data_IF_334864869541
#
_entry.id   IF_334864869541
#
_cell.length_a   1.000
_cell.length_b   1.000
_cell.length_c   1.000
_cell.angle_alpha   90.00
_cell.angle_beta   90.00
_cell.angle_gamma   90.00
#
_symmetry.space_group_name_H-M   'P 1'
#
loop_
_entity.id
_entity.type
_entity.pdbx_description
1 polymer ?
#
# COMPACT_ATOMS: atom_id res chain seq x y z
N UNK A 1 -48.33 13.02 -15.23
CA UNK A 1 -48.59 11.56 -14.58
C UNK A 1 -49.05 10.31 -15.41
N UNK A 2 -47.77 9.91 -15.84
CA UNK A 2 -47.00 9.78 -15.09
C UNK A 2 -45.33 9.51 -15.63
N UNK A 3 -44.51 9.78 -14.24
CA UNK A 3 -43.05 10.27 -14.81
C UNK A 3 -42.34 9.01 -15.34
N UNK A 4 -41.72 8.97 -16.85
CA UNK A 4 -40.77 8.32 -16.94
C UNK A 4 -39.47 8.83 -16.23
N UNK A 5 -39.30 8.19 -15.05
CA UNK A 5 -37.80 8.21 -13.84
C UNK A 5 -37.44 7.16 -15.08
N UNK A 6 -36.34 7.69 -16.10
CA UNK A 6 -35.03 7.01 -16.53
C UNK A 6 -34.21 7.15 -15.26
N UNK A 7 -34.18 6.19 -13.89
CA UNK A 7 -33.21 5.51 -13.33
C UNK A 7 -31.82 5.59 -14.29
N UNK A 8 -31.36 6.69 -14.53
CA UNK A 8 -29.41 6.54 -14.35
C UNK A 8 -29.40 4.68 -13.92
N UNK A 9 -29.38 3.84 -14.24
CA UNK A 9 -28.31 2.75 -13.44
C UNK A 9 -27.02 3.55 -13.60
N UNK A 10 -26.57 3.32 -12.26
CA UNK A 10 -25.59 4.15 -12.31
C UNK A 10 -24.65 2.66 -12.82
N UNK A 11 -24.54 2.35 -13.81
CA UNK A 11 -23.25 1.59 -14.37
C UNK A 11 -22.32 1.71 -13.58
N UNK A 12 -21.55 0.77 -12.66
CA UNK A 12 -20.62 0.68 -12.24
C UNK A 12 -19.68 0.72 -13.29
N UNK A 13 -18.90 1.94 -13.24
CA UNK A 13 -18.21 1.88 -14.70
C UNK A 13 -17.03 0.87 -14.48
N UNK A 14 -16.89 -0.05 -15.44
CA UNK A 14 -16.27 -0.84 -15.94
C UNK A 14 -14.95 -0.08 -16.13
N UNK A 15 -14.13 -0.57 -15.30
CA UNK A 15 -12.57 -0.07 -15.75
C UNK A 15 -11.81 -0.33 -17.09
N UNK A 16 -11.02 -0.08 -17.76
CA UNK A 16 -10.70 0.35 -18.50
C UNK A 16 -9.54 -1.07 -18.64
N UNK A 17 -9.88 -2.55 -19.41
CA UNK A 17 -8.81 -3.43 -19.29
C UNK A 17 -7.62 -3.55 -19.50
N UNK A 18 -7.04 -2.43 -20.69
CA UNK A 18 -5.93 -1.92 -20.96
C UNK A 18 -5.29 -1.35 -20.14
N UNK A 19 -6.26 -0.70 -19.29
CA UNK A 19 -5.23 0.30 -18.03
C UNK A 19 -4.84 -0.75 -16.47
N UNK A 20 -6.06 -1.64 -16.12
CA UNK A 20 -5.88 -2.24 -15.55
C UNK A 20 -4.70 -3.26 -15.73
N UNK A 21 -4.20 -3.47 -16.98
CA UNK A 21 -3.22 -4.75 -17.37
C UNK A 21 -1.88 -3.50 -17.30
N UNK A 22 -2.12 -2.64 -17.42
CA UNK A 22 -0.62 -1.94 -17.02
C UNK A 22 -0.24 -1.93 -15.45
N UNK A 23 -1.22 -0.98 -15.12
CA UNK A 23 -1.12 -1.19 -13.53
C UNK A 23 -0.51 -2.70 -12.68
N UNK A 24 -1.23 -3.74 -13.30
CA UNK A 24 -0.64 -5.02 -12.93
C UNK A 24 0.57 -5.33 -13.62
N UNK A 25 1.09 -4.88 -14.63
CA UNK A 25 2.55 -4.60 -15.04
C UNK A 25 3.23 -3.95 -14.48
N UNK A 26 2.82 -2.59 -13.71
CA UNK A 26 4.11 -1.80 -12.73
C UNK A 26 3.96 -2.54 -11.58
N UNK A 27 2.69 -3.10 -10.47
CA UNK A 27 2.86 -3.78 -9.65
C UNK A 27 3.57 -4.80 -9.66
N UNK A 28 3.86 -5.57 -10.15
CA UNK A 28 4.83 -7.10 -11.09
C UNK A 28 6.00 -6.30 -11.05
N UNK A 29 6.47 -5.65 -11.44
CA UNK A 29 8.18 -4.67 -11.65
C UNK A 29 8.82 -4.22 -10.22
N UNK A 30 7.30 -3.55 -9.37
CA UNK A 30 7.88 -3.39 -7.64
C UNK A 30 8.05 -4.70 -6.99
N UNK A 31 6.91 -5.80 -7.58
CA UNK A 31 7.34 -7.12 -6.47
C UNK A 31 8.74 -7.84 -6.95
N UNK A 32 9.16 -7.72 -7.64
CA UNK A 32 10.07 -8.18 -8.65
C UNK A 32 11.13 -7.18 -7.99
N UNK A 33 11.41 -5.88 -7.35
CA UNK A 33 12.49 -5.39 -6.63
C UNK A 33 12.55 -5.80 -5.56
N UNK A 34 11.31 -5.76 -4.85
CA UNK A 34 11.20 -6.17 -3.09
C UNK A 34 11.73 -7.81 -3.02
N UNK A 35 11.49 -8.42 -4.26
CA UNK A 35 12.49 -10.07 -4.15
C UNK A 35 14.06 -9.72 -4.13
N UNK A 36 14.31 -9.18 -5.52
CA UNK A 36 15.70 -8.51 -5.50
C UNK A 36 16.37 -8.17 -4.62
N UNK A 37 15.84 -7.01 -3.40
CA UNK A 37 16.43 -6.22 -2.32
C UNK A 37 16.32 -8.03 -1.18
N UNK A 38 15.35 -8.64 -1.30
CA UNK A 38 15.76 -9.52 -0.58
C UNK A 38 16.93 -10.95 -0.34
N UNK A 39 16.90 -10.80 -1.84
CA UNK A 39 18.08 -11.68 -2.18
C UNK A 39 19.81 -10.55 -2.28
N UNK A 40 19.69 -9.50 -2.04
CA UNK A 40 20.70 -8.59 -1.51
C UNK A 40 20.83 -8.91 -0.46
N UNK A 41 20.32 -8.63 0.62
CA UNK A 41 20.02 -8.86 1.99
C UNK A 41 19.51 -7.25 2.33
N UNK A 42 18.99 -6.89 1.52
CA UNK A 42 18.36 -5.34 2.03
C UNK A 42 17.04 -5.34 2.57
N UNK A 43 16.41 -6.50 2.71
CA UNK A 43 14.87 -6.52 3.40
C UNK A 43 15.15 -8.02 4.00
N UNK A 44 14.73 -8.19 5.15
CA UNK A 44 14.69 -9.33 5.79
C UNK A 44 13.46 -10.21 5.39
N UNK A 45 13.46 -11.39 5.89
CA UNK A 45 12.21 -12.39 5.39
C UNK A 45 10.69 -11.68 6.03
N UNK A 46 10.81 -10.72 7.45
CA UNK A 46 9.55 -10.00 7.77
C UNK A 46 9.08 -9.00 7.15
N UNK A 47 10.06 -8.20 6.36
CA UNK A 47 9.74 -6.63 5.82
C UNK A 47 9.38 -7.40 4.21
N UNK A 48 9.98 -8.15 3.94
CA UNK A 48 9.87 -9.11 2.47
C UNK A 48 8.27 -9.33 2.56
N UNK A 49 7.84 -9.72 3.12
CA UNK A 49 6.43 -10.52 3.43
C UNK A 49 5.51 -9.92 3.72
N UNK A 50 5.62 -8.19 4.78
CA UNK A 50 4.91 -7.37 4.35
C UNK A 50 4.67 -6.39 3.00
N UNK A 51 5.77 -6.18 2.85
CA UNK A 51 5.74 -5.29 1.35
C UNK A 51 5.13 -6.52 0.24
N UNK A 52 5.56 -7.48 -0.05
CA UNK A 52 4.55 -8.76 -0.75
C UNK A 52 3.13 -8.33 -0.58
N UNK A 53 2.59 -8.67 0.72
CA UNK A 53 1.27 -8.84 1.20
C UNK A 53 0.59 -7.64 0.53
N UNK A 54 1.09 -5.92 0.41
CA UNK A 54 0.78 -4.92 0.29
C UNK A 54 0.55 -4.95 -0.81
N UNK A 55 1.44 -5.00 -1.93
CA UNK A 55 1.41 -4.99 -3.33
C UNK A 55 0.46 -5.63 -4.13
N UNK A 56 0.23 -7.00 -3.27
CA UNK A 56 -0.88 -8.07 -3.32
C UNK A 56 -2.49 -7.51 -3.40
N UNK A 57 -2.37 -6.98 -2.29
CA UNK A 57 -3.77 -6.11 -1.54
C UNK A 57 -3.99 -5.02 -2.87
N UNK A 58 -2.81 -4.26 -2.98
CA UNK A 58 -3.01 -3.46 -4.49
C UNK A 58 -3.26 -3.61 -5.57
N UNK A 59 -2.87 -5.17 -6.06
CA UNK A 59 -3.36 -5.38 -7.30
C UNK A 59 -4.64 -6.40 -6.84
N UNK A 60 -4.90 -6.54 -5.85
CA UNK A 60 -6.42 -7.27 -5.78
C UNK A 60 -7.61 -5.79 -5.61
N UNK A 61 -7.41 -4.94 -5.42
CA UNK A 61 -7.73 -3.50 -6.00
C UNK A 61 -7.94 -3.21 -7.13
N UNK A 62 -6.62 -3.37 -7.96
CA UNK A 62 -7.05 -3.10 -9.67
C UNK A 62 -7.66 -4.38 -9.88
N UNK A 63 -7.54 -5.73 -9.59
CA UNK A 63 -8.31 -6.37 -10.32
C UNK A 63 -9.66 -6.04 -10.40
N UNK A 64 -10.43 -5.94 -9.13
CA UNK A 64 -11.55 -5.49 -8.33
C UNK A 64 -11.87 -4.65 -9.15
N UNK A 65 -11.03 -3.66 -10.14
CA UNK A 65 -11.76 -2.40 -10.24
C UNK A 65 -12.25 -1.38 -8.79
N UNK A 66 -11.71 -1.33 -7.93
CA UNK A 66 -11.93 -0.87 -6.98
C UNK A 66 -10.91 0.50 -6.24
N UNK A 67 -10.00 1.23 -7.41
CA UNK A 67 -9.65 2.13 -7.46
C UNK A 67 -10.11 3.56 -8.14
N UNK A 68 -9.54 4.98 -7.94
CA UNK A 68 -9.95 5.89 -9.08
C UNK A 68 -8.52 6.14 -9.12
N UNK A 69 -7.90 6.85 -10.20
CA UNK A 69 -6.99 7.56 -10.74
C UNK A 69 -7.50 8.99 -10.66
N UNK A 70 -6.74 9.56 -9.77
CA UNK A 70 -6.10 10.93 -9.59
C UNK A 70 -5.47 11.60 -10.77
N UNK A 71 -6.05 12.49 -11.64
CA UNK A 71 -5.75 13.36 -12.61
C UNK A 71 -4.47 13.91 -12.06
N UNK A 72 -3.25 13.66 -11.80
CA UNK A 72 -2.75 15.45 -12.01
C UNK A 72 -2.43 16.12 -12.01
N UNK A 73 -3.51 16.79 -12.55
CA UNK A 73 -3.12 18.52 -13.34
C UNK A 73 -2.35 19.25 -12.73
N UNK A 74 -0.95 18.89 -13.65
CA UNK A 74 0.39 19.72 -13.59
C UNK A 74 0.08 20.55 -13.88
N UNK A 75 -0.62 21.68 -13.79
CA UNK A 75 -0.68 23.09 -13.88
C UNK A 75 0.71 23.41 -13.30
N UNK A 76 1.90 23.76 -14.50
CA UNK A 76 3.11 24.88 -14.35
C UNK A 76 2.76 25.88 -14.24
N UNK A 77 3.50 26.41 -12.86
CA UNK A 77 4.10 27.44 -12.63
C UNK A 77 5.69 27.40 -11.81
N UNK A 78 6.28 27.65 -12.54
CA UNK A 78 7.47 28.21 -12.32
C UNK A 78 8.14 28.80 -11.04
N UNK A 79 8.47 28.75 -9.82
CA UNK A 79 8.77 29.24 -8.82
C UNK A 79 9.96 28.57 -7.89
N UNK A 80 10.95 29.49 -8.88
CA UNK A 80 12.67 29.38 -8.28
C UNK A 80 12.92 28.81 -6.82
N UNK A 81 13.93 28.19 -7.27
CA UNK A 81 14.85 28.15 -5.96
C UNK A 81 14.92 28.78 -5.29
N UNK A 82 15.14 28.61 -3.46
CA UNK A 82 16.25 29.58 -2.53
C UNK A 82 16.10 28.03 -1.80
N UNK A 83 17.62 27.73 -1.66
CA UNK A 83 17.94 26.69 -0.65
C UNK A 83 17.95 27.17 1.08
N UNK A 84 17.53 26.98 1.71
CA UNK A 84 17.72 26.60 3.38
C UNK A 84 17.84 25.13 4.09
N UNK A 85 19.15 24.77 4.53
CA UNK A 85 19.51 23.64 5.67
C UNK A 85 19.28 24.22 6.78
N UNK A 86 19.07 23.74 7.75
CA UNK A 86 19.32 22.74 9.13
C UNK A 86 17.89 22.80 9.84
N UNK A 87 17.39 20.97 10.13
CA UNK A 87 17.62 21.33 11.57
C UNK A 87 16.96 19.67 11.66
N UNK A 88 18.39 18.77 12.44
CA UNK A 88 18.53 17.63 12.62
C UNK A 88 17.18 17.19 14.16
N UNK A 89 16.29 17.38 14.33
CA UNK A 89 15.75 16.81 15.51
C UNK A 89 15.52 15.61 15.86
N UNK A 90 16.77 15.17 16.94
CA UNK A 90 16.50 13.73 17.30
C UNK A 90 16.06 13.00 18.16
N UNK A 91 14.88 12.51 17.89
CA UNK A 91 13.98 11.53 18.46
C UNK A 91 14.98 10.24 18.34
N UNK A 92 15.30 9.75 19.69
CA UNK A 92 15.95 8.27 20.06
C UNK A 92 14.50 7.32 20.27
N UNK A 93 14.71 7.14 19.22
CA UNK A 93 13.71 5.59 19.29
C UNK A 93 14.29 4.65 20.50
N UNK A 94 13.76 4.78 21.41
CA UNK A 94 14.16 3.50 22.60
C UNK A 94 14.28 2.05 21.44
N UNK A 95 15.41 1.34 22.09
CA UNK A 95 15.15 -0.10 21.68
C UNK A 95 14.26 -1.16 22.09
N UNK A 96 13.35 -1.52 21.30
CA UNK A 96 12.46 -2.17 21.06
C UNK A 96 13.63 -3.53 22.31
N UNK A 97 13.36 -3.94 23.54
CA UNK A 97 13.63 -4.95 24.07
C UNK A 97 13.07 -6.46 23.79
N UNK A 98 13.52 -7.22 23.53
CA UNK A 98 12.90 -8.82 23.23
C UNK A 98 11.54 -9.50 24.47
N UNK A 99 12.46 -8.61 25.26
CA UNK A 99 11.85 -9.05 27.11
C UNK A 99 10.34 -8.60 27.14
N UNK A 100 9.99 -7.37 26.24
CA UNK A 100 8.38 -7.36 26.15
C UNK A 100 7.53 -8.01 25.44
N UNK A 101 8.13 -8.87 24.53
CA UNK A 101 7.15 -9.61 23.26
C UNK A 101 7.04 -11.06 23.92
N UNK A 102 7.52 -11.47 24.98
CA UNK A 102 7.87 -13.13 25.76
C UNK A 102 6.24 -12.84 26.58
N UNK A 103 6.14 -11.60 27.66
CA UNK A 103 5.11 -11.10 28.70
C UNK A 103 3.82 -11.70 27.91
N UNK A 104 3.72 -11.22 26.46
CA UNK A 104 2.31 -10.55 25.93
C UNK A 104 1.78 -12.33 25.60
N UNK A 105 2.68 -13.35 25.52
CA UNK A 105 1.79 -14.24 24.57
C UNK A 105 2.12 -15.57 25.89
N UNK A 106 1.92 -15.08 27.30
CA UNK A 106 1.60 -16.18 28.00
C UNK A 106 -0.12 -16.48 28.49
N UNK A 107 -0.05 -15.23 28.44
CA UNK A 107 -2.20 -14.85 28.78
C UNK A 107 -3.13 -15.35 27.79
N UNK A 108 -2.76 -16.34 26.63
CA UNK A 108 -3.21 -16.64 25.63
C UNK A 108 -3.72 -18.27 25.78
N UNK A 109 -2.58 -18.40 26.60
CA UNK A 109 -2.43 -20.19 26.20
C UNK A 109 -2.65 -21.00 27.17
N UNK A 110 -4.49 -20.16 28.36
CA UNK A 110 -4.70 -20.90 29.07
C UNK A 110 -6.19 -21.19 28.70
N UNK A 111 -6.23 -22.39 27.81
CA UNK A 111 -7.91 -23.02 27.54
C UNK A 111 -7.60 -24.12 28.52
N UNK A 112 -8.94 -24.84 29.08
CA UNK A 112 -8.37 -25.81 30.41
C UNK A 112 -8.52 -27.31 29.65
N UNK A 113 -7.85 -27.95 29.26
CA UNK A 113 -8.06 -29.58 29.33
C UNK A 113 -9.22 -30.15 29.27
N UNK A 114 -10.19 -30.52 28.17
CA UNK A 114 -11.26 -31.55 28.55
C UNK A 114 -11.16 -33.30 28.16
#
# INVERSE_FOLDING_TARGET
MDEQGQGQAEAGTAKDPGEQESLARDLAAELADIFAQYVRGDLDFAETSFATFDVLQDLHVVATGAYELVEDDDTSEDEDEDEDEDEADGKTAEPYSDETAAEQQEDLSGEPAR
#
